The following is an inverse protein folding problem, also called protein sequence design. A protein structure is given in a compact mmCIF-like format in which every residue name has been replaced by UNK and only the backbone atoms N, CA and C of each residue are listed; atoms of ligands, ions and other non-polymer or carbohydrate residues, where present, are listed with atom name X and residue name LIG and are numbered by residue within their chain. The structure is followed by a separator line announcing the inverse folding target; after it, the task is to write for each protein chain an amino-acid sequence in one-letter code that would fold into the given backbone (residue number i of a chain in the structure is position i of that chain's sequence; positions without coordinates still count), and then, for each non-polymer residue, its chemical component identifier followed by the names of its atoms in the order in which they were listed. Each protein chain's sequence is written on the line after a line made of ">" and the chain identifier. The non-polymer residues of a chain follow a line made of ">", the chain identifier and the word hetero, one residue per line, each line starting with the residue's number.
data_IF_954091543381
#
_entry.id   IF_954091543381
#
_cell.length_a   1.000
_cell.length_b   1.000
_cell.length_c   1.000
_cell.angle_alpha   90.00
_cell.angle_beta   90.00
_cell.angle_gamma   90.00
#
_symmetry.space_group_name_H-M   'P 1'
#
loop_
_entity.id
_entity.type
_entity.pdbx_description
1 polymer ?
#
# COMPACT_ATOMS: atom_id res chain seq x y z
N UNK A 1 -19.03 -3.19 -3.78
CA UNK A 1 -19.65 -2.30 -4.30
C UNK A 1 -18.23 -0.91 -4.24
N UNK A 2 -18.16 -0.18 -5.02
CA UNK A 2 -17.11 0.58 -4.82
C UNK A 2 -17.76 2.09 -5.13
N UNK A 3 -17.10 3.00 -4.27
CA UNK A 3 -17.50 4.45 -4.76
C UNK A 3 -15.94 5.29 -4.82
N UNK A 4 -16.14 6.24 -5.63
CA UNK A 4 -15.08 6.94 -5.80
C UNK A 4 -15.20 8.11 -5.49
N UNK A 5 -15.05 9.33 -4.62
CA UNK A 5 -14.58 10.36 -4.30
C UNK A 5 -13.57 11.43 -4.45
N UNK A 6 -13.83 12.22 -5.93
CA UNK A 6 -12.54 13.10 -5.97
C UNK A 6 -12.18 13.96 -5.64
N UNK A 7 -11.19 13.48 -4.38
CA UNK A 7 -10.03 13.82 -3.57
C UNK A 7 -9.41 12.86 -2.62
N UNK A 8 -8.30 13.76 -2.64
CA UNK A 8 -7.20 12.82 -2.08
C UNK A 8 -7.19 12.51 -0.81
N UNK A 9 -6.85 11.41 0.48
CA UNK A 9 -7.60 11.07 1.64
C UNK A 9 -6.23 12.09 2.05
N UNK A 10 -5.31 12.37 1.88
CA UNK A 10 -4.44 13.35 2.50
C UNK A 10 -4.28 14.42 1.61
N UNK A 11 -3.95 15.67 1.45
CA UNK A 11 -4.08 16.99 0.56
C UNK A 11 -2.20 16.65 0.11
N UNK A 12 -2.38 16.62 -1.45
CA UNK A 12 -0.93 16.51 -2.17
C UNK A 12 -0.87 17.89 -2.76
N UNK A 13 0.31 18.28 -2.75
CA UNK A 13 0.21 20.10 -3.19
C UNK A 13 1.95 20.77 -3.52
N UNK A 14 3.10 19.59 -3.94
CA UNK A 14 4.14 19.60 -4.35
C UNK A 14 4.07 20.87 -5.58
N UNK A 15 4.98 21.83 -5.44
CA UNK A 15 5.16 23.19 -6.26
C UNK A 15 6.50 22.99 -7.09
N UNK A 16 7.08 22.30 -6.92
CA UNK A 16 8.72 22.42 -7.07
C UNK A 16 8.75 20.66 -8.09
N UNK A 17 8.79 21.12 -9.15
CA UNK A 17 9.25 19.35 -10.10
C UNK A 17 10.65 18.56 -9.32
N UNK A 18 10.98 17.52 -9.01
CA UNK A 18 11.78 17.12 -8.89
C UNK A 18 11.94 15.54 -9.01
N UNK A 19 12.21 15.20 -10.23
CA UNK A 19 12.56 13.85 -11.17
C UNK A 19 13.41 12.69 -10.08
N UNK A 20 13.98 13.58 -9.81
CA UNK A 20 15.24 12.45 -8.69
C UNK A 20 14.34 11.75 -7.54
N UNK A 21 13.29 12.52 -6.85
CA UNK A 21 12.55 12.20 -5.78
C UNK A 21 11.64 11.01 -6.30
N UNK A 22 10.67 11.69 -7.91
CA UNK A 22 9.53 10.76 -8.07
C UNK A 22 10.48 9.31 -8.95
N UNK A 23 11.80 9.36 -9.13
CA UNK A 23 12.14 7.91 -9.44
C UNK A 23 12.30 7.22 -8.31
N UNK A 24 12.70 7.79 -6.87
CA UNK A 24 12.50 6.54 -5.68
C UNK A 24 11.21 6.76 -5.73
N UNK A 25 10.36 7.80 -5.67
CA UNK A 25 8.77 7.24 -4.79
C UNK A 25 8.09 6.54 -5.28
N UNK A 26 8.24 6.35 -6.80
CA UNK A 26 7.18 5.25 -7.42
C UNK A 26 7.89 4.07 -7.09
N UNK A 27 8.61 3.54 -6.21
CA UNK A 27 8.79 2.44 -5.18
C UNK A 27 7.67 2.05 -4.40
N UNK A 28 6.63 2.95 -3.43
CA UNK A 28 5.99 2.69 -2.57
C UNK A 28 4.50 3.17 -4.23
N UNK A 29 4.39 3.31 -5.40
CA UNK A 29 3.32 2.76 -6.27
C UNK A 29 3.44 1.52 -6.40
N UNK A 30 4.60 1.23 -6.95
CA UNK A 30 4.66 -0.44 -7.89
C UNK A 30 5.68 -1.04 -6.87
N UNK A 31 6.73 -0.81 -6.38
CA UNK A 31 7.58 -2.12 -5.56
C UNK A 31 7.19 -2.88 -4.86
N UNK A 32 7.72 -3.39 -4.45
CA UNK A 32 7.57 -5.18 -3.53
C UNK A 32 6.71 -4.66 -2.14
N UNK A 33 6.75 -3.47 -1.50
CA UNK A 33 6.56 -3.25 -0.36
C UNK A 33 5.35 -2.23 -0.25
N UNK A 34 4.99 -1.52 -1.59
CA UNK A 34 4.34 -0.51 -1.68
C UNK A 34 2.63 -0.53 -1.78
N UNK A 35 2.29 0.32 -2.12
CA UNK A 35 0.85 0.37 -1.74
C UNK A 35 -0.25 -0.22 -2.67
N UNK A 36 0.26 -1.09 -4.06
CA UNK A 36 -0.12 -1.59 -4.90
C UNK A 36 -0.24 -3.02 -4.40
N UNK A 37 1.23 -3.43 -3.63
CA UNK A 37 1.05 -4.94 -2.95
C UNK A 37 0.27 -5.17 -2.06
N UNK A 38 0.17 -3.82 -0.78
CA UNK A 38 -0.65 -3.76 0.02
C UNK A 38 -2.16 -3.64 -0.20
N UNK A 39 -2.91 -3.34 -0.86
CA UNK A 39 -4.03 -3.40 -1.01
C UNK A 39 -4.28 -4.87 -2.22
N UNK A 40 -3.74 -5.31 -3.05
CA UNK A 40 -4.14 -6.46 -3.58
C UNK A 40 -3.61 -7.89 -2.17
N UNK A 41 -2.81 -7.29 -1.66
CA UNK A 41 -2.94 -8.54 -0.58
C UNK A 41 -3.98 -8.47 0.17
N UNK A 42 -4.35 -7.28 0.96
CA UNK A 42 -5.23 -7.50 1.66
C UNK A 42 -6.37 -7.55 1.51
N UNK A 43 -6.82 -6.99 0.87
CA UNK A 43 -8.31 -7.02 -0.56
C UNK A 43 -8.57 -8.88 -0.93
N UNK A 44 -7.56 -10.02 -0.77
CA UNK A 44 -7.25 -10.78 -1.79
C UNK A 44 -7.70 -11.83 0.06
N UNK A 45 -6.54 -11.36 1.06
CA UNK A 45 -6.80 -12.70 1.99
C UNK A 45 -8.22 -12.40 2.92
N UNK A 46 -8.52 -11.12 2.67
CA UNK A 46 -10.08 -11.05 3.36
C UNK A 46 -10.84 -12.38 3.16
N UNK A 47 -10.92 -13.01 1.73
CA UNK A 47 -11.83 -13.89 1.53
C UNK A 47 -11.43 -15.52 2.22
N UNK A 48 -10.29 -15.83 3.01
CA UNK A 48 -9.69 -16.79 4.13
C UNK A 48 -9.82 -16.05 5.25
N UNK A 49 -10.21 -15.22 6.32
CA UNK A 49 -10.35 -14.55 7.43
C UNK A 49 -11.42 -15.42 7.90
N UNK A 50 -11.42 -15.66 9.11
CA UNK A 50 -12.23 -16.72 10.34
C UNK A 50 -13.52 -15.90 10.91
N UNK A 51 -12.98 -14.60 11.34
CA UNK A 51 -13.78 -13.97 12.32
C UNK A 51 -14.26 -12.50 11.80
N UNK A 52 -14.93 -12.01 11.87
CA UNK A 52 -15.78 -10.86 11.33
C UNK A 52 -14.97 -9.48 11.47
N UNK A 53 -14.16 -9.31 12.63
CA UNK A 53 -13.17 -8.56 12.64
C UNK A 53 -11.91 -8.00 11.97
N UNK A 54 -11.14 -9.70 11.55
CA UNK A 54 -10.24 -9.90 10.45
C UNK A 54 -10.82 -9.41 9.28
N UNK A 55 -11.97 -9.96 8.82
CA UNK A 55 -12.56 -9.81 7.58
C UNK A 55 -12.40 -8.39 6.97
N UNK A 56 -13.05 -7.51 7.96
CA UNK A 56 -13.28 -6.37 8.27
C UNK A 56 -11.88 -5.39 7.99
N UNK A 57 -11.00 -5.73 9.16
CA UNK A 57 -9.73 -5.31 9.10
C UNK A 57 -8.83 -5.52 7.34
N UNK A 58 -9.12 -6.19 6.98
CA UNK A 58 -8.44 -6.69 5.69
C UNK A 58 -8.96 -5.93 4.86
N UNK A 59 -10.41 -6.01 4.73
CA UNK A 59 -11.24 -4.85 4.10
C UNK A 59 -10.83 -3.55 3.63
N UNK A 60 -10.96 -2.81 4.98
CA UNK A 60 -11.11 -1.40 5.01
C UNK A 60 -9.94 -0.80 4.78
N UNK A 61 -8.61 -1.53 5.47
CA UNK A 61 -7.12 -1.64 4.99
C UNK A 61 -7.06 -1.68 3.53
N UNK A 62 -7.32 -2.52 3.02
CA UNK A 62 -6.93 -2.75 1.52
C UNK A 62 -7.65 -1.97 0.91
N UNK A 63 -8.94 -1.27 1.23
CA UNK A 63 -10.14 -0.13 0.77
C UNK A 63 -8.82 1.32 0.58
N UNK A 64 -8.41 1.05 1.94
CA UNK A 64 -7.27 2.81 2.55
C UNK A 64 -6.16 2.83 1.20
N UNK A 65 -5.72 0.92 1.46
CA UNK A 65 -4.67 1.39 0.52
C UNK A 65 -4.37 1.83 -1.20
N UNK A 66 -5.80 1.54 -1.78
CA UNK A 66 -5.98 2.21 -2.87
C UNK A 66 -6.21 3.59 -3.32
N UNK A 67 -6.61 4.62 -1.53
CA UNK A 67 -6.25 5.90 -1.76
C UNK A 67 -4.53 6.22 -1.35
N UNK A 68 -3.80 5.21 -0.73
CA UNK A 68 -2.50 5.90 -0.93
C UNK A 68 -2.18 5.71 -1.89
N UNK A 69 -2.12 4.53 -2.93
CA UNK A 69 -1.63 4.15 -4.66
C UNK A 69 -2.39 5.93 -5.40
N UNK A 70 -3.09 6.36 -4.80
CA UNK A 70 -3.71 7.17 -5.41
C UNK A 70 -2.82 8.58 -5.20
N UNK A 71 -2.65 8.70 -3.81
CA UNK A 71 -1.58 9.66 -3.13
C UNK A 71 -0.26 9.61 -3.82
N UNK A 72 0.59 8.39 -3.77
CA UNK A 72 1.55 8.35 -4.58
C UNK A 72 1.55 8.74 -5.84
N UNK A 73 0.72 8.02 -6.42
CA UNK A 73 0.74 8.39 -7.64
C UNK A 73 0.61 10.00 -8.16
N UNK A 74 0.21 11.10 -7.13
CA UNK A 74 -0.36 12.18 -7.29
C UNK A 74 0.93 12.89 -7.00
N UNK A 75 1.98 12.58 -5.73
CA UNK A 75 2.77 12.62 -5.81
C UNK A 75 3.89 12.84 -6.63
N UNK A 76 4.21 11.56 -7.86
CA UNK A 76 4.91 11.69 -8.91
C UNK A 76 4.42 11.86 -9.53
N UNK A 77 3.17 12.25 -9.93
CA UNK A 77 2.96 13.41 -10.92
C UNK A 77 3.29 14.46 -10.75
N UNK A 78 3.15 14.91 -9.53
CA UNK A 78 3.09 16.26 -9.47
C UNK A 78 4.40 16.31 -9.92
N UNK A 79 5.68 15.66 -9.28
CA UNK A 79 6.87 16.09 -9.24
C UNK A 79 7.85 15.63 -10.60
N UNK A 80 6.87 15.26 -11.36
CA UNK A 80 7.46 14.97 -12.86
C UNK A 80 6.78 16.08 -13.73
N UNK A 81 5.33 17.11 -12.81
CA UNK A 81 4.79 17.89 -13.81
C UNK A 81 5.77 19.39 -14.15
N UNK A 82 5.92 19.49 -15.33
CA UNK A 82 6.89 21.15 -15.58
C UNK A 82 8.56 20.77 -15.85
N UNK A 83 8.67 19.54 -15.31
CA UNK A 83 9.96 19.09 -15.82
C UNK A 83 10.50 19.15 -17.16
N UNK A 84 11.48 19.63 -17.61
CA UNK A 84 12.27 19.56 -18.86
C UNK A 84 12.83 18.26 -19.16
N UNK A 85 13.15 17.60 -20.33
CA UNK A 85 13.88 16.58 -20.89
C UNK A 85 15.51 16.57 -19.90
N UNK A 86 15.78 17.81 -20.26
CA UNK A 86 17.72 17.75 -19.64
C UNK A 86 17.30 17.91 -18.04
N UNK A 87 16.36 17.88 -17.31
CA UNK A 87 16.10 17.64 -15.67
C UNK A 87 15.91 16.37 -15.59
N UNK A 88 14.75 15.83 -16.43
CA UNK A 88 14.58 14.03 -16.58
C UNK A 88 15.34 13.65 -16.47
N UNK A 89 16.32 13.60 -17.22
CA UNK A 89 18.41 12.91 -17.86
C UNK A 89 18.80 12.99 -16.95
N UNK A 90 19.31 14.48 -16.30
CA UNK A 90 20.22 14.41 -15.35
C UNK A 90 19.74 13.63 -13.84
N UNK A 91 18.60 13.04 -13.66
CA UNK A 91 17.79 12.47 -12.74
C UNK A 91 17.72 10.65 -12.91
N UNK A 92 18.38 10.60 -14.47
CA UNK A 92 18.51 9.24 -14.60
C UNK A 92 18.09 8.69 -15.18
N UNK A 93 16.56 9.16 -15.72
CA UNK A 93 14.74 8.67 -15.97
C UNK A 93 14.83 8.31 -17.51
N UNK A 94 15.99 8.76 -18.35
CA UNK A 94 15.65 8.73 -19.65
C UNK A 94 15.34 7.32 -20.05
N UNK A 95 15.14 6.47 -19.61
CA UNK A 95 14.80 4.76 -19.86
C UNK A 95 13.37 4.62 -19.59
N UNK A 96 13.14 5.35 -18.44
CA UNK A 96 11.48 5.65 -18.10
C UNK A 96 10.82 6.68 -18.79
N UNK A 97 11.43 7.57 -18.99
CA UNK A 97 10.86 8.53 -19.99
C UNK A 97 10.26 8.14 -21.64
N UNK A 98 11.34 6.93 -22.08
CA UNK A 98 11.09 6.35 -23.55
C UNK A 98 9.78 5.49 -23.46
N UNK A 99 9.72 4.82 -22.39
CA UNK A 99 9.04 4.01 -22.22
C UNK A 99 7.57 4.45 -21.73
N UNK A 100 7.50 5.34 -21.11
CA UNK A 100 6.41 5.65 -20.23
C UNK A 100 6.09 7.50 -20.33
N UNK A 101 6.71 7.84 -20.79
CA UNK A 101 7.00 9.88 -20.74
C UNK A 101 7.09 10.31 -19.06
N UNK A 102 5.88 10.92 -18.68
CA UNK A 102 5.56 11.14 -17.62
C UNK A 102 4.23 10.52 -17.04
N UNK A 103 4.40 9.15 -17.33
CA UNK A 103 2.92 8.16 -16.91
C UNK A 103 3.14 7.83 -15.44
N UNK A 104 2.44 7.57 -14.96
CA UNK A 104 2.93 6.62 -13.47
C UNK A 104 2.55 5.62 -14.09
N UNK A 105 3.65 4.55 -13.79
CA UNK A 105 3.47 3.04 -14.17
C UNK A 105 3.90 1.86 -13.00
N UNK A 106 3.56 1.13 -12.61
CA UNK A 106 3.39 0.31 -11.20
C UNK A 106 4.85 -0.32 -11.52
N UNK A 107 5.79 0.36 -10.76
CA UNK A 107 7.04 -0.22 -10.97
C UNK A 107 8.06 -0.33 -9.43
N UNK A 108 8.96 -0.20 -9.34
CA UNK A 108 9.99 -0.26 -8.44
C UNK A 108 10.88 0.66 -8.61
N UNK A 109 11.69 1.66 -8.16
CA UNK A 109 12.81 2.61 -8.24
C UNK A 109 14.09 2.05 -9.07
N UNK A 110 14.47 0.73 -9.07
CA UNK A 110 15.41 0.29 -9.94
C UNK A 110 14.85 -0.38 -10.93
N UNK A 111 13.62 -0.27 -11.12
CA UNK A 111 13.08 -0.55 -12.75
C UNK A 111 12.40 -2.13 -12.90
N UNK A 112 12.37 -2.60 -11.65
CA UNK A 112 11.07 -4.03 -11.85
C UNK A 112 10.13 -3.72 -11.86
N UNK A 113 9.15 -4.09 -13.09
CA UNK A 113 7.73 -4.11 -12.46
C UNK A 113 7.06 -4.45 -11.50
N UNK A 114 5.82 -4.36 -11.15
CA UNK A 114 4.63 -4.83 -10.25
C UNK A 114 5.05 -6.45 -11.06
N UNK A 115 4.90 -7.20 -10.03
CA UNK A 115 4.35 -8.44 -10.34
C UNK A 115 3.93 -9.59 -8.67
N UNK A 116 2.86 -10.30 -9.08
CA UNK A 116 1.94 -10.86 -8.20
C UNK A 116 2.60 -11.78 -7.32
N UNK A 117 4.08 -12.08 -7.65
CA UNK A 117 5.13 -12.53 -6.64
C UNK A 117 5.25 -11.66 -5.71
N UNK A 118 5.13 -10.56 -5.38
CA UNK A 118 5.21 -9.36 -3.94
C UNK A 118 4.62 -10.00 -3.22
N UNK A 119 3.28 -10.51 -2.98
CA UNK A 119 2.31 -10.74 -2.13
C UNK A 119 2.24 -12.31 -2.09
N UNK A 120 1.76 -12.56 -0.88
CA UNK A 120 1.25 -14.00 -0.83
C UNK A 120 -0.46 -14.37 -0.15
N UNK A 121 -0.73 -14.93 -0.74
CA UNK A 121 -2.09 -15.55 0.10
C UNK A 121 -2.69 -16.78 0.60
N UNK A 122 -2.27 -17.66 1.56
CA UNK A 122 -1.89 -18.62 1.56
C UNK A 122 -3.32 -19.75 2.22
N UNK A 123 -4.56 -18.90 2.52
CA UNK A 123 -5.60 -19.17 2.68
C UNK A 123 -5.63 -19.67 4.70
N UNK A 124 -4.75 -19.43 5.24
CA UNK A 124 -4.37 -19.27 6.40
C UNK A 124 -4.25 -18.13 7.19
N UNK A 125 -5.61 -18.04 8.48
CA UNK A 125 -5.62 -16.48 8.65
C UNK A 125 -4.39 -16.09 9.92
N UNK A 126 -3.67 -16.52 10.59
CA UNK A 126 -2.64 -16.47 11.32
C UNK A 126 -1.76 -16.36 10.20
N UNK A 127 -1.02 -17.08 9.25
CA UNK A 127 -0.27 -16.84 8.28
C UNK A 127 -0.30 -15.29 7.51
N UNK A 128 -1.05 -15.25 7.00
CA UNK A 128 -1.92 -14.06 6.19
C UNK A 128 -1.66 -12.78 7.30
N UNK A 129 -2.12 -12.40 8.21
CA UNK A 129 -2.07 -11.65 9.05
C UNK A 129 -0.63 -11.39 9.42
N UNK A 130 -0.05 -12.58 9.72
CA UNK A 130 1.70 -12.41 9.74
C UNK A 130 2.11 -11.70 8.97
N UNK A 131 2.26 -12.29 7.74
CA UNK A 131 2.44 -11.45 6.54
C UNK A 131 2.45 -9.99 6.43
N UNK A 132 0.68 -9.40 6.75
CA UNK A 132 0.66 -8.33 6.86
C UNK A 132 1.23 -7.62 7.78
N UNK A 133 1.45 -8.08 8.91
CA UNK A 133 2.02 -7.41 9.82
C UNK A 133 3.62 -7.07 9.43
N UNK A 134 4.56 -8.31 8.54
CA UNK A 134 5.81 -7.95 8.01
C UNK A 134 5.35 -6.80 7.49
N UNK A 135 4.18 -7.07 5.92
CA UNK A 135 4.36 -5.56 5.36
C UNK A 135 4.72 -4.79 5.18
N UNK A 136 3.32 -4.17 6.65
CA UNK A 136 3.52 -2.47 7.05
C UNK A 136 4.77 -2.17 7.40
N UNK A 137 5.59 -3.12 8.33
CA UNK A 137 6.63 -2.44 8.65
C UNK A 137 7.81 -2.30 7.71
N UNK A 138 7.94 -3.13 6.70
CA UNK A 138 8.70 -2.95 5.40
C UNK A 138 7.95 -1.80 4.91
N UNK A 139 6.59 -1.55 4.59
CA UNK A 139 6.71 -0.48 3.95
C UNK A 139 7.26 0.57 4.84
N UNK A 140 6.88 1.36 6.31
CA UNK A 140 7.39 1.83 6.72
C UNK A 140 8.61 2.45 6.82
N UNK A 141 9.06 1.58 6.42
CA UNK A 141 11.11 1.55 6.59
C UNK A 141 11.23 2.41 5.46
N UNK A 142 10.45 2.09 4.28
CA UNK A 142 10.48 2.52 2.77
C UNK A 142 10.68 3.84 2.87
N UNK A 143 8.79 3.96 3.78
CA UNK A 143 8.72 5.60 3.25
C UNK A 143 9.61 6.24 4.92
N UNK A 144 10.27 5.50 5.50
CA UNK A 144 11.32 6.44 6.78
C UNK A 144 12.65 6.66 5.61
N UNK A 145 13.11 5.92 4.97
CA UNK A 145 14.41 5.99 3.63
C UNK A 145 13.71 7.60 3.04
N UNK A 146 12.49 7.80 2.37
CA UNK A 146 12.20 8.97 1.63
C UNK A 146 11.99 10.03 2.45
N UNK A 147 11.29 9.84 3.31
CA UNK A 147 11.17 10.91 4.10
C UNK A 147 12.66 11.96 4.36
N UNK A 148 14.00 11.02 4.59
CA UNK A 148 15.41 10.88 4.89
C UNK A 148 16.12 11.51 3.42
N UNK A 149 15.58 11.48 2.76
CA UNK A 149 15.89 12.01 1.65
C UNK A 149 15.25 13.22 0.63
N UNK A 150 13.65 13.39 0.91
CA UNK A 150 13.21 14.62 0.85
C UNK A 150 13.69 15.83 1.26
N UNK A 151 13.96 16.51 0.65
CA UNK A 151 14.14 18.15 1.05
C UNK A 151 12.96 19.44 0.94
N UNK A 152 12.13 19.08 0.16
CA UNK A 152 10.46 19.66 0.08
C UNK A 152 9.55 19.72 1.21
N UNK A 153 9.33 20.24 2.28
CA UNK A 153 8.06 19.97 2.75
C UNK A 153 7.09 19.83 2.27
N UNK A 154 6.44 20.01 1.76
CA UNK A 154 5.14 19.89 0.05
C UNK A 154 5.59 17.98 -0.69
N UNK A 155 6.47 17.51 -0.24
CA UNK A 155 6.53 16.34 -0.80
C UNK A 155 6.93 15.17 0.87
N UNK A 156 7.59 16.12 1.92
CA UNK A 156 7.81 15.17 3.30
C UNK A 156 6.35 15.07 4.11
N UNK A 157 5.34 16.02 3.78
CA UNK A 157 4.05 15.89 4.78
C UNK A 157 3.55 14.55 4.26
N UNK A 158 2.58 14.72 2.92
CA UNK A 158 2.19 13.61 2.63
C UNK A 158 2.94 12.39 2.74
N UNK A 159 3.70 11.99 2.65
CA UNK A 159 5.17 10.93 3.23
C UNK A 159 5.07 10.54 4.65
N UNK A 160 4.73 11.31 5.58
CA UNK A 160 4.88 11.39 6.73
C UNK A 160 3.26 11.10 7.45
N UNK A 161 2.56 11.56 6.45
CA UNK A 161 1.33 10.80 6.61
C UNK A 161 1.12 8.94 6.21
N UNK A 162 1.52 8.69 5.17
CA UNK A 162 1.62 7.40 4.59
C UNK A 162 1.87 6.77 5.94
N UNK A 163 3.34 7.12 6.03
CA UNK A 163 3.98 6.58 6.89
C UNK A 163 3.87 6.27 8.53
N UNK A 164 2.63 7.66 8.85
CA UNK A 164 1.96 6.91 10.30
C UNK A 164 0.69 6.07 10.00
N UNK A 165 -0.13 6.22 8.90
CA UNK A 165 -1.00 5.06 8.46
C UNK A 165 0.02 3.72 9.09
N UNK A 166 0.69 3.14 7.79
CA UNK A 166 1.98 2.22 8.17
C UNK A 166 1.82 1.74 9.85
N UNK A 167 1.91 2.76 10.75
CA UNK A 167 1.72 2.31 12.20
C UNK A 167 0.65 2.17 12.54
N UNK A 168 -0.74 2.49 12.35
CA UNK A 168 -1.88 2.53 12.73
C UNK A 168 -2.12 1.20 12.50
N UNK A 169 -2.03 0.62 10.65
CA UNK A 169 -2.24 -0.85 10.18
C UNK A 169 -1.73 -1.81 10.70
N UNK A 170 -0.58 -1.68 10.79
CA UNK A 170 0.21 -2.60 11.98
C UNK A 170 -0.48 -3.19 13.34
N UNK A 171 -0.56 -2.11 13.82
CA UNK A 171 -1.39 -1.83 15.37
C UNK A 171 -2.96 -3.05 14.64
N UNK A 172 -3.27 -2.55 14.04
CA UNK A 172 -4.76 -2.96 13.24
C UNK A 172 -4.84 -4.35 13.39
N UNK A 173 -3.89 -4.84 12.59
CA UNK A 173 -3.50 -6.04 11.92
C UNK A 173 -2.94 -7.17 12.90
N UNK A 174 -2.28 -6.45 14.32
CA UNK A 174 -1.92 -7.19 14.96
C UNK A 174 -3.26 -7.47 16.41
N UNK A 175 -3.63 -6.51 16.30
CA UNK A 175 -4.90 -7.10 16.92
C UNK A 175 -6.25 -8.00 16.39
N UNK A 176 -6.21 -7.79 15.15
CA UNK A 176 -6.89 -9.09 14.51
C UNK A 176 -6.06 -10.26 14.46
N UNK A 177 -4.76 -10.38 14.65
CA UNK A 177 -4.40 -11.46 14.70
C UNK A 177 -4.60 -12.11 16.33
N UNK A 178 -4.51 -11.30 16.96
CA UNK A 178 -4.74 -11.91 18.57
C UNK A 178 -6.29 -12.52 18.50
N UNK A 179 -7.10 -11.79 17.90
CA UNK A 179 -8.43 -11.90 17.98
C UNK A 179 -9.02 -13.26 17.16
N UNK A 180 -8.12 -13.53 16.06
CA UNK A 180 -8.24 -14.93 14.98
C UNK A 180 -7.53 -15.75 16.48
N UNK A 181 -6.44 -15.34 16.75
CA UNK A 181 -5.92 -17.05 17.89
C UNK A 181 -6.29 -17.25 18.43
N UNK A 182 -7.36 -16.25 19.53
CA UNK A 182 -8.08 -16.68 20.43
C UNK A 182 -9.27 -17.32 20.15
N UNK A 183 -9.78 -16.89 19.08
CA UNK A 183 -10.86 -17.65 18.51
C UNK A 183 -10.63 -19.21 18.05
N UNK A 184 -9.42 -19.44 17.54
CA UNK A 184 -9.12 -20.78 17.40
C UNK A 184 -8.51 -21.54 18.67
N UNK A 185 -8.55 -20.70 19.38
CA UNK A 185 -7.88 -21.45 21.08
C UNK A 185 -9.57 -21.70 21.58
N UNK A 186 -10.66 -21.21 21.23
CA UNK A 186 -11.64 -21.07 22.36
C UNK A 186 -12.47 -22.62 22.08
N UNK A 187 -12.56 -23.22 22.91
CA UNK A 187 -13.69 -24.59 22.77
C UNK A 187 -15.05 -24.12 21.76
N UNK A 188 -15.08 -24.28 21.07
CA UNK A 188 -16.22 -23.82 19.92
C UNK A 188 -17.77 -24.77 20.78
N UNK A 189 -17.88 -24.98 21.87
CA UNK A 189 -18.75 -25.86 22.55
C UNK A 189 -20.19 -25.66 21.62
N UNK A 190 -20.58 -24.78 20.75
CA UNK A 190 -22.07 -24.64 20.45
C UNK A 190 -22.01 -24.78 18.83
N UNK A 191 -21.68 -25.53 17.88
CA UNK A 191 -21.58 -25.82 16.10
C UNK A 191 -23.10 -25.24 16.33
N UNK A 192 -23.31 -24.55 16.07
CA UNK A 192 -24.84 -24.39 15.32
C UNK A 192 -24.70 -24.51 13.93
N UNK A 193 -25.21 -25.99 13.48
CA UNK A 193 -25.34 -26.02 12.32
C UNK A 193 -26.27 -25.25 11.80
N UNK A 194 -25.75 -25.12 10.24
CA UNK A 194 -26.86 -24.12 9.83
C UNK A 194 -28.35 -25.16 9.20
N UNK A 195 -29.06 -24.58 9.14
CA UNK A 195 -30.53 -25.36 8.83
C UNK A 195 -30.35 -25.80 7.63
N UNK A 196 -30.85 -26.74 7.04
CA UNK A 196 -30.92 -27.48 5.91
C UNK A 196 -31.26 -26.75 4.63
N UNK A 197 -32.51 -25.98 5.27
CA UNK A 197 -33.60 -24.80 4.27
C UNK A 197 -33.13 -23.61 3.68
N UNK A 198 -31.42 -23.42 3.61
CA UNK A 198 -30.61 -22.26 3.36
C UNK A 198 -29.61 -22.95 2.21
N UNK A 199 -29.71 -24.17 1.80
CA UNK A 199 -28.88 -24.60 0.54
C UNK A 199 -29.54 -25.02 -0.51
#
# INVERSE_FOLDING_TARGET
>A
MWTYDKFLEYPVKIKNPNPKMAKIIITQYGGPDGELAASLRYLSQRFSMITSQAIATCNDIGTEELAHLEMVGSIVRQLMKGASREEIDAAGMSAYYVDHGKGIYPISAAGVPFTASYIQSKGDPIVDLTEDLAAEQKARATYEYLIKMADDPDVIEPLKFLREREVVHYQRFGEALRGVQDYLQEPHLFTIEKPESFK
#
